data_IF_559221468201
#
_entry.id   IF_559221468201
#
_cell.length_a   1.000
_cell.length_b   1.000
_cell.length_c   1.000
_cell.angle_alpha   90.00
_cell.angle_beta   90.00
_cell.angle_gamma   90.00
#
_symmetry.space_group_name_H-M   'P 1'
#
loop_
_entity.id
_entity.type
_entity.pdbx_description
1 polymer ?
#
# COMPACT_ATOMS: atom_id res chain seq x y z
N UNK A 1 -24.14 -5.86 12.02
CA UNK A 1 -22.66 -5.97 12.09
C UNK A 1 -22.56 -7.11 12.79
N UNK A 2 -21.45 -7.65 11.89
CA UNK A 2 -20.69 -9.18 12.42
C UNK A 2 -18.88 -8.90 12.89
N UNK A 3 -18.59 -9.44 13.76
CA UNK A 3 -17.34 -9.39 13.87
C UNK A 3 -16.36 -10.31 13.17
N UNK A 4 -15.22 -10.13 12.35
CA UNK A 4 -15.24 -10.90 11.56
C UNK A 4 -13.65 -11.96 12.03
N UNK A 5 -13.08 -10.93 13.04
CA UNK A 5 -11.41 -11.12 13.44
C UNK A 5 -11.62 -11.21 14.98
N UNK A 6 -11.20 -12.07 15.75
CA UNK A 6 -11.20 -12.05 17.50
C UNK A 6 -9.33 -12.40 17.84
N UNK A 7 -8.55 -12.05 17.35
CA UNK A 7 -7.34 -11.98 17.71
C UNK A 7 -7.07 -10.62 18.61
N UNK A 8 -6.00 -11.19 19.73
CA UNK A 8 -4.99 -9.99 20.29
C UNK A 8 -4.15 -9.19 19.30
N UNK A 9 -3.85 -7.59 19.55
CA UNK A 9 -3.31 -6.93 18.29
C UNK A 9 -3.48 -6.63 17.21
N UNK A 10 -2.99 -6.52 16.25
CA UNK A 10 -3.83 -5.62 14.89
C UNK A 10 -4.09 -6.52 14.14
N UNK A 11 -5.55 -6.40 13.27
CA UNK A 11 -5.89 -6.59 12.42
C UNK A 11 -6.61 -5.64 11.51
N UNK A 12 -5.85 -4.89 10.49
CA UNK A 12 -6.62 -3.32 10.02
C UNK A 12 -6.05 -3.73 8.68
N UNK A 13 -5.92 -2.54 7.90
CA UNK A 13 -5.86 -2.27 6.89
C UNK A 13 -6.43 -2.79 5.42
N UNK A 14 -7.65 -3.26 6.16
CA UNK A 14 -8.13 -4.12 5.53
C UNK A 14 -8.70 -3.81 4.01
N UNK A 15 -8.83 -4.67 3.04
CA UNK A 15 -9.71 -4.37 1.22
C UNK A 15 -10.49 -5.58 1.33
N UNK A 16 -11.70 -5.28 0.42
CA UNK A 16 -12.05 -6.41 0.01
C UNK A 16 -11.35 -6.67 -1.55
N UNK A 17 -11.79 -7.94 -1.91
CA UNK A 17 -11.09 -8.45 -3.61
C UNK A 17 -12.53 -7.46 -4.72
N UNK A 18 -12.35 -7.50 -5.64
CA UNK A 18 -13.37 -6.17 -6.65
C UNK A 18 -14.19 -7.62 -7.00
N UNK A 19 -13.77 -9.00 -7.12
CA UNK A 19 -14.79 -9.93 -7.69
C UNK A 19 -15.22 -10.40 -6.21
N UNK A 20 -15.21 -9.81 -4.65
CA UNK A 20 -16.64 -10.23 -3.80
C UNK A 20 -16.28 -11.19 -2.80
N UNK A 21 -15.06 -12.26 -2.99
CA UNK A 21 -14.86 -13.44 -2.20
C UNK A 21 -13.88 -13.36 -1.23
N UNK A 22 -12.80 -12.18 -1.25
CA UNK A 22 -11.88 -12.54 -0.20
C UNK A 22 -11.89 -10.75 0.51
N UNK A 23 -11.41 -10.96 1.69
CA UNK A 23 -10.65 -10.08 2.43
C UNK A 23 -9.07 -10.34 2.75
N UNK A 24 -8.34 -9.21 2.26
CA UNK A 24 -6.79 -8.71 2.18
C UNK A 24 -6.66 -8.18 2.88
N UNK A 25 -5.66 -8.49 4.74
CA UNK A 25 -5.54 -7.60 5.84
C UNK A 25 -4.32 -7.56 6.02
N UNK A 26 -3.63 -6.78 7.29
CA UNK A 26 -2.43 -6.49 7.92
C UNK A 26 -2.58 -6.84 9.27
N UNK A 27 -1.64 -8.61 10.21
CA UNK A 27 -2.15 -8.72 10.89
C UNK A 27 -0.88 -8.87 11.83
N UNK A 28 -0.98 -9.02 13.23
CA UNK A 28 0.23 -9.55 13.86
C UNK A 28 0.31 -10.70 14.35
N UNK A 29 -1.09 -11.44 14.41
CA UNK A 29 -1.17 -12.84 14.66
C UNK A 29 0.07 -13.50 14.89
N UNK A 30 0.92 -13.31 14.02
CA UNK A 30 2.08 -14.72 14.06
C UNK A 30 3.41 -14.12 14.82
N UNK A 31 3.34 -12.58 15.18
CA UNK A 31 4.57 -11.75 15.93
C UNK A 31 5.35 -10.99 14.84
N UNK A 32 5.21 -10.77 13.79
CA UNK A 32 5.18 -9.80 12.82
C UNK A 32 3.90 -9.26 12.13
N UNK A 33 4.01 -8.00 11.00
CA UNK A 33 2.81 -6.95 10.68
C UNK A 33 3.07 -8.01 9.11
N UNK A 34 2.45 -9.04 9.06
CA UNK A 34 2.35 -9.83 7.52
C UNK A 34 0.90 -9.77 6.82
N UNK A 35 0.78 -9.84 5.92
CA UNK A 35 -0.91 -9.99 4.97
C UNK A 35 -1.55 -11.08 4.93
N UNK A 36 -2.29 -11.25 5.10
CA UNK A 36 -3.58 -12.11 5.48
C UNK A 36 -4.61 -12.00 4.68
N UNK A 37 -5.20 -13.43 3.90
CA UNK A 37 -6.09 -13.45 3.35
C UNK A 37 -7.56 -13.98 4.14
N UNK A 38 -8.81 -13.64 4.15
CA UNK A 38 -9.45 -14.75 4.62
C UNK A 38 -10.94 -14.51 3.46
N UNK A 39 -12.03 -15.26 3.63
CA UNK A 39 -13.53 -15.16 2.80
C UNK A 39 -13.98 -13.85 3.34
N UNK A 40 -15.17 -13.71 2.68
CA UNK A 40 -15.76 -12.48 2.76
C UNK A 40 -16.55 -12.69 4.58
N UNK A 41 -16.50 -13.84 4.96
CA UNK A 41 -17.50 -14.56 5.77
C UNK A 41 -16.54 -14.40 7.38
N UNK A 42 -15.30 -14.43 7.16
CA UNK A 42 -13.96 -14.06 7.99
C UNK A 42 -13.49 -15.60 8.05
N UNK A 43 -14.13 -16.58 7.17
CA UNK A 43 -13.77 -17.99 7.57
C UNK A 43 -12.17 -18.39 6.56
N UNK A 44 -11.49 -19.30 6.50
CA UNK A 44 -10.04 -19.81 5.53
C UNK A 44 -9.11 -18.43 5.74
N UNK A 45 -8.82 -18.10 6.86
CA UNK A 45 -7.70 -16.96 7.18
C UNK A 45 -6.01 -18.24 6.83
N UNK A 46 -5.80 -17.45 5.92
CA UNK A 46 -4.34 -17.69 5.46
C UNK A 46 -3.16 -16.60 5.70
N UNK A 47 -2.27 -16.86 5.96
CA UNK A 47 -0.80 -15.94 5.69
C UNK A 47 -1.00 -15.89 4.51
N UNK A 48 -0.35 -14.93 4.20
CA UNK A 48 0.51 -14.27 2.55
C UNK A 48 2.09 -13.93 2.68
N UNK A 49 2.44 -12.90 3.84
CA UNK A 49 3.88 -13.09 3.58
C UNK A 49 4.41 -13.33 5.02
N UNK A 50 5.44 -13.75 4.52
CA UNK A 50 6.49 -14.44 6.06
C UNK A 50 8.07 -13.80 6.28
N UNK A 51 7.88 -12.92 5.74
CA UNK A 51 9.48 -12.49 5.50
C UNK A 51 9.45 -11.22 6.25
N UNK A 52 10.23 -10.99 7.21
CA UNK A 52 10.98 -9.53 8.28
C UNK A 52 10.35 -8.59 8.05
N UNK A 53 9.37 -8.01 8.54
CA UNK A 53 9.59 -6.81 8.13
C UNK A 53 7.62 -6.19 7.91
N UNK A 54 7.31 -5.23 8.04
CA UNK A 54 5.87 -4.53 7.48
C UNK A 54 5.93 -4.83 6.39
N UNK A 55 4.49 -5.96 6.38
CA UNK A 55 3.48 -5.84 5.18
C UNK A 55 1.93 -5.40 5.05
N UNK A 56 2.00 -4.14 4.39
CA UNK A 56 0.18 -3.73 4.78
C UNK A 56 -0.26 -2.93 3.46
N UNK A 57 -1.24 -2.44 3.64
CA UNK A 57 -1.86 -1.84 2.85
C UNK A 57 -2.25 -1.90 1.53
N UNK A 58 -2.47 -3.29 1.23
CA UNK A 58 -2.43 -4.35 0.46
C UNK A 58 -4.15 -3.67 0.01
N UNK A 59 -3.78 -4.12 -1.60
CA UNK A 59 -4.96 -3.97 -2.62
C UNK A 59 -5.02 -5.32 -3.96
N UNK A 60 -5.97 -5.64 -4.15
CA UNK A 60 -6.23 -6.48 -5.21
C UNK A 60 -5.93 -6.04 -6.45
N UNK A 61 -5.71 -6.59 -7.19
CA UNK A 61 -6.08 -6.28 -8.85
C UNK A 61 -7.26 -6.31 -9.22
N UNK A 62 -8.20 -5.66 -10.40
CA UNK A 62 -9.36 -5.50 -10.87
C UNK A 62 -9.48 -7.02 -10.86
N UNK A 63 -9.17 -8.35 -11.41
CA UNK A 63 -9.24 -9.35 -11.35
C UNK A 63 -9.39 -10.37 -10.30
N UNK A 64 -8.54 -9.34 -8.98
CA UNK A 64 -8.86 -10.65 -8.05
C UNK A 64 -7.59 -11.35 -7.90
N UNK A 65 -6.29 -11.80 -8.69
CA UNK A 65 -5.90 -12.79 -9.07
C UNK A 65 -3.98 -12.48 -8.37
N UNK A 66 -4.09 -10.72 -8.28
CA UNK A 66 -2.75 -10.31 -7.39
C UNK A 66 -2.95 -9.01 -6.26
N UNK A 67 -2.14 -9.32 -5.50
CA UNK A 67 -2.00 -8.07 -4.66
C UNK A 67 -0.50 -7.11 -4.62
N UNK A 68 -1.17 -6.03 -4.55
CA UNK A 68 0.10 -4.56 -4.52
C UNK A 68 -0.30 -4.40 -2.66
N UNK A 69 1.17 -4.19 -2.70
CA UNK A 69 1.00 -3.54 -1.24
C UNK A 69 2.57 -2.91 -1.11
N UNK A 70 2.89 -2.35 0.12
CA UNK A 70 3.81 -1.80 0.83
C UNK A 70 4.04 -2.42 1.83
N UNK A 71 6.12 -2.13 1.85
CA UNK A 71 6.64 -3.27 2.46
C UNK A 71 8.21 -2.59 2.79
N UNK A 72 8.39 -2.87 4.00
CA UNK A 72 9.77 -2.60 4.44
C UNK A 72 10.38 -4.15 5.02
N UNK A 73 11.99 -3.88 4.31
CA UNK A 73 12.59 -5.30 4.75
C UNK A 73 13.63 -4.63 5.26
N UNK A 74 14.11 -5.10 6.87
CA UNK A 74 15.10 -4.40 7.38
C UNK A 74 16.25 -5.54 7.24
N UNK A 75 17.32 -5.18 6.53
CA UNK A 75 18.32 -6.10 6.40
C UNK A 75 19.99 -5.77 7.18
N UNK A 76 19.95 -5.13 7.71
CA UNK A 76 20.99 -4.95 8.87
C UNK A 76 20.58 -5.67 10.15
N UNK A 77 21.72 -5.93 11.07
CA UNK A 77 20.66 -6.06 12.70
C UNK A 77 20.90 -4.88 13.17
N UNK A 78 21.07 -3.58 12.74
CA UNK A 78 20.88 -2.86 13.47
C UNK A 78 19.21 -2.57 13.14
N UNK A 79 18.90 -2.49 11.56
CA UNK A 79 17.43 -2.39 11.34
C UNK A 79 16.32 -3.44 11.75
N UNK A 80 17.11 -4.66 11.86
CA UNK A 80 15.96 -5.80 12.78
C UNK A 80 15.68 -5.07 13.98
N UNK A 81 16.88 -4.90 15.01
CA UNK A 81 16.72 -4.58 16.23
C UNK A 81 15.46 -3.05 16.54
N UNK A 82 15.97 -2.24 15.79
CA UNK A 82 15.24 -1.21 15.64
C UNK A 82 13.81 -1.73 15.24
N UNK A 83 13.55 -2.54 14.34
CA UNK A 83 12.16 -2.56 13.84
C UNK A 83 11.41 -3.69 14.84
N UNK A 84 12.49 -4.20 15.28
CA UNK A 84 11.60 -5.38 16.56
C UNK A 84 11.19 -4.34 17.60
N UNK A 85 12.38 -3.97 18.37
CA UNK A 85 11.56 -2.56 19.02
C UNK A 85 10.73 -1.71 18.63
N UNK A 86 10.59 -1.35 17.64
CA UNK A 86 9.26 -0.98 17.59
C UNK A 86 8.16 -1.38 17.67
N UNK A 87 8.18 -2.54 17.03
CA UNK A 87 6.54 -3.33 16.60
C UNK A 87 6.38 -4.03 18.44
N UNK A 88 7.30 -3.99 18.99
CA UNK A 88 7.18 -4.26 20.76
C UNK A 88 6.57 -3.19 21.53
N UNK A 89 6.24 -2.19 20.75
CA UNK A 89 5.78 -0.92 21.08
C UNK A 89 4.32 -0.58 20.70
N UNK A 90 3.77 -1.15 19.37
CA UNK A 90 2.76 -0.95 18.57
C UNK A 90 3.09 -0.16 17.29
N UNK A 91 4.57 0.33 17.20
CA UNK A 91 4.68 1.16 16.03
C UNK A 91 5.74 0.04 14.97
N UNK A 92 5.39 1.11 14.08
CA UNK A 92 6.64 0.89 12.57
C UNK A 92 6.88 2.20 12.30
N UNK A 93 8.13 2.48 11.65
CA UNK A 93 8.69 3.33 11.17
C UNK A 93 8.14 3.21 9.35
N UNK A 94 7.49 4.46 9.42
CA UNK A 94 6.76 4.66 7.96
C UNK A 94 7.85 5.30 6.74
N UNK A 95 8.95 4.72 6.87
CA UNK A 95 10.14 5.23 5.96
C UNK A 95 10.81 3.87 5.42
N UNK A 96 11.51 3.58 4.25
CA UNK A 96 12.35 2.71 3.24
C UNK A 96 11.04 1.61 3.77
N UNK A 97 10.16 2.08 2.47
CA UNK A 97 9.27 1.23 2.11
C UNK A 97 9.19 1.20 0.80
N UNK A 98 9.20 0.30 0.34
CA UNK A 98 9.50 0.05 -1.46
C UNK A 98 7.48 -1.13 -1.30
N UNK A 99 7.27 -0.60 -2.83
CA UNK A 99 6.00 -1.55 -3.10
C UNK A 99 6.21 -3.37 -3.72
N UNK A 100 5.68 -4.26 -3.04
CA UNK A 100 5.88 -5.84 -3.46
C UNK A 100 4.49 -5.70 -3.93
N UNK A 101 4.81 -6.95 -4.99
CA UNK A 101 3.41 -7.45 -6.16
C UNK A 101 3.57 -8.82 -5.71
N UNK A 102 2.64 -9.76 -5.49
CA UNK A 102 2.38 -11.29 -5.73
C UNK A 102 0.85 -11.69 -6.48
N UNK A 103 0.66 -12.86 -6.43
CA UNK A 103 -0.08 -13.55 -6.81
C UNK A 103 -1.26 -13.48 -5.48
N UNK A 104 -2.41 -13.55 -5.49
CA UNK A 104 -3.42 -13.71 -4.44
C UNK A 104 -3.42 -14.59 -3.43
N UNK A 105 -2.49 -15.96 -3.55
CA UNK A 105 -2.16 -16.70 -2.67
C UNK A 105 -1.04 -16.31 -2.31
N UNK A 106 0.05 -15.47 -2.28
CA UNK A 106 1.13 -15.23 -1.77
C UNK A 106 2.30 -15.90 -2.73
N UNK A 107 2.41 -16.61 -3.88
CA UNK A 107 2.84 -16.74 -4.63
C UNK A 107 3.75 -15.73 -5.35
N UNK A 108 4.45 -15.62 -6.45
CA UNK A 108 5.42 -15.24 -6.94
C UNK A 108 5.57 -14.08 -6.46
N UNK A 109 6.12 -13.65 -4.84
CA UNK A 109 6.34 -12.56 -4.40
C UNK A 109 7.42 -12.09 -4.67
N UNK A 110 7.46 -10.47 -5.26
CA UNK A 110 8.41 -10.17 -5.91
C UNK A 110 8.62 -8.13 -5.57
N UNK A 111 9.99 -7.44 -4.99
CA UNK A 111 9.52 -6.21 -5.27
C UNK A 111 9.32 -5.75 -6.46
N UNK A 112 8.42 -4.63 -6.52
CA UNK A 112 8.36 -3.57 -7.43
C UNK A 112 9.10 -2.28 -7.80
N UNK A 113 9.33 -1.41 -6.69
CA UNK A 113 10.30 -0.55 -6.59
C UNK A 113 11.14 -0.83 -6.04
N UNK A 114 12.34 -0.16 -6.20
CA UNK A 114 13.80 0.20 -5.44
C UNK A 114 14.14 1.61 -5.60
N UNK A 115 13.40 2.75 -4.79
CA UNK A 115 13.37 4.09 -5.01
C UNK A 115 13.80 4.75 -3.45
N UNK A 116 14.16 4.17 -3.17
CA UNK A 116 14.03 4.17 -1.43
C UNK A 116 12.70 5.48 -0.70
N UNK A 117 13.54 6.15 0.18
CA UNK A 117 12.43 6.62 0.72
C UNK A 117 10.95 6.57 1.49
N UNK A 118 9.80 6.66 0.57
CA UNK A 118 8.24 6.56 1.61
C UNK A 118 7.64 5.95 -0.02
N UNK A 119 7.53 4.57 -0.27
CA UNK A 119 6.38 4.83 -1.30
C UNK A 119 5.51 4.16 -0.64
N UNK A 120 3.95 4.69 -0.72
CA UNK A 120 2.78 4.13 0.30
C UNK A 120 1.39 4.19 -0.75
N UNK A 121 0.65 3.89 -0.16
CA UNK A 121 -0.90 3.54 -1.19
C UNK A 121 -0.70 3.28 -2.29
N UNK A 122 0.02 1.83 -3.06
CA UNK A 122 -0.61 1.66 -4.03
C UNK A 122 -1.55 0.96 -4.57
N UNK A 123 -2.42 1.02 -5.40
CA UNK A 123 -3.47 0.80 -6.52
C UNK A 123 -3.26 0.13 -7.49
N UNK A 124 -3.83 -0.57 -8.20
CA UNK A 124 -4.14 -0.86 -9.71
C UNK A 124 -4.58 0.06 -10.21
N UNK A 125 -4.30 0.34 -11.44
CA UNK A 125 -4.99 0.91 -12.34
C UNK A 125 -6.50 0.28 -12.64
N UNK A 126 -6.91 0.43 -13.36
CA UNK A 126 -8.44 -0.15 -13.78
C UNK A 126 -8.11 -1.66 -14.76
N UNK A 127 -6.98 -1.34 -15.95
CA UNK A 127 -6.40 -1.69 -16.62
C UNK A 127 -5.94 -3.07 -16.15
N UNK A 128 -5.16 -3.18 -14.85
CA UNK A 128 -5.06 -4.21 -14.67
C UNK A 128 -3.31 -4.25 -14.50
N UNK A 129 -2.80 -3.51 -15.76
CA UNK A 129 -1.39 -3.14 -15.91
C UNK A 129 -0.71 -2.42 -15.39
N UNK A 130 -1.13 -1.56 -14.56
CA UNK A 130 0.30 -0.56 -13.81
C UNK A 130 -0.73 -0.50 -12.37
N UNK A 131 0.22 0.35 -11.69
CA UNK A 131 0.59 1.09 -10.88
C UNK A 131 0.48 2.10 -10.33
N UNK A 132 -0.65 2.55 -9.53
CA UNK A 132 -0.73 4.70 -9.00
C UNK A 132 0.04 4.26 -7.53
N UNK A 133 1.13 5.55 -6.95
CA UNK A 133 1.55 4.87 -5.90
C UNK A 133 1.84 6.45 -5.76
N UNK A 134 2.07 6.85 -4.18
CA UNK A 134 2.28 7.96 -3.69
C UNK A 134 3.28 8.44 -3.26
N UNK A 135 4.67 8.74 -3.42
CA UNK A 135 6.19 8.34 -2.93
C UNK A 135 6.32 9.92 -3.02
N UNK A 136 7.39 9.79 -2.14
CA UNK A 136 8.70 10.96 -2.08
C UNK A 136 10.11 10.89 -2.49
N UNK A 137 9.75 9.99 -3.19
CA UNK A 137 11.57 9.25 -3.74
C UNK A 137 12.11 10.48 -3.86
N UNK A 138 11.80 11.77 -4.78
CA UNK A 138 12.52 12.27 -5.40
C UNK A 138 13.00 13.20 -4.57
N UNK A 139 12.54 13.71 -3.38
CA UNK A 139 12.61 14.82 -2.18
C UNK A 139 13.55 14.30 -1.36
N UNK A 140 14.31 15.84 -1.18
CA UNK A 140 15.82 15.42 0.21
C UNK A 140 15.33 15.45 1.28
N UNK A 141 14.00 15.64 1.52
CA UNK A 141 13.73 15.72 2.98
C UNK A 141 12.22 15.32 3.09
N UNK A 142 11.58 14.13 3.01
CA UNK A 142 10.43 13.96 3.39
C UNK A 142 8.91 14.56 2.67
N UNK A 143 9.27 15.29 2.15
CA UNK A 143 8.21 16.32 1.14
C UNK A 143 8.96 16.48 0.22
N UNK A 144 8.22 17.00 -1.18
CA UNK A 144 6.97 16.49 -1.60
C UNK A 144 6.57 15.09 -1.58
N UNK A 145 5.31 15.09 -1.07
CA UNK A 145 5.01 13.50 -1.98
C UNK A 145 4.24 13.66 -3.48
N UNK A 146 4.02 13.06 -4.16
CA UNK A 146 3.63 13.14 -5.25
C UNK A 146 2.89 11.62 -6.09
N UNK A 147 2.42 11.61 -6.60
CA UNK A 147 1.53 10.36 -7.07
C UNK A 147 2.04 9.91 -8.60
N UNK A 148 2.95 8.57 -8.58
CA UNK A 148 3.64 7.99 -9.07
C UNK A 148 3.02 6.57 -10.06
N UNK A 149 2.94 6.48 -11.34
CA UNK A 149 3.37 5.43 -11.99
C UNK A 149 3.49 4.45 -12.72
N UNK A 150 3.82 3.43 -12.34
CA UNK A 150 4.49 2.23 -13.07
C UNK A 150 4.08 0.91 -13.68
N UNK A 151 4.73 0.10 -14.40
CA UNK A 151 3.83 -1.09 -15.14
C UNK A 151 3.93 -2.26 -14.23
N UNK A 152 3.33 -3.17 -13.92
CA UNK A 152 3.47 -4.09 -13.18
C UNK A 152 4.98 -5.13 -13.46
N UNK A 153 5.87 -4.83 -14.54
CA UNK A 153 7.10 -5.30 -14.49
C UNK A 153 7.81 -4.60 -13.98
N UNK A 154 7.26 -3.49 -13.44
CA UNK A 154 8.68 -2.55 -12.62
C UNK A 154 8.88 -1.62 -13.48
N UNK A 155 8.73 -1.39 -14.50
CA UNK A 155 8.83 -0.63 -15.77
C UNK A 155 8.65 0.83 -15.93
N UNK A 156 9.05 1.68 -16.80
CA UNK A 156 7.75 2.70 -17.42
C UNK A 156 7.64 3.95 -16.01
N UNK A 157 8.51 3.85 -14.87
CA UNK A 157 7.97 4.67 -14.09
C UNK A 157 7.62 6.22 -14.64
N UNK A 158 6.61 7.19 -13.90
CA UNK A 158 6.00 8.16 -14.73
C UNK A 158 5.31 8.86 -13.19
N UNK A 159 6.22 10.44 -13.02
CA UNK A 159 5.18 11.16 -12.38
C UNK A 159 4.50 11.58 -12.93
N UNK A 160 2.98 11.51 -12.20
CA UNK A 160 1.51 11.64 -12.76
C UNK A 160 1.09 13.55 -11.55
N UNK A 161 1.61 13.65 -10.62
CA UNK A 161 1.63 14.79 -9.98
C UNK A 161 2.50 16.11 -9.39
N UNK A 162 2.26 16.98 -9.59
CA UNK A 162 3.81 17.71 -9.50
C UNK A 162 3.49 19.13 -8.35
N UNK A 163 3.07 18.43 -7.08
CA UNK A 163 2.98 19.19 -5.59
C UNK A 163 3.99 19.47 -5.57
N UNK A 164 4.57 20.74 -4.79
CA UNK A 164 5.53 21.12 -3.99
C UNK A 164 5.28 20.52 -2.55
N UNK A 165 4.12 20.37 -2.12
CA UNK A 165 3.61 19.68 -0.80
C UNK A 165 3.26 18.13 -0.72
N UNK A 166 1.86 17.87 -0.77
CA UNK A 166 1.42 16.60 -0.74
C UNK A 166 0.56 16.19 -1.71
N UNK A 167 0.32 15.24 -2.40
CA UNK A 167 -0.67 14.70 -2.97
C UNK A 167 -0.43 12.77 -2.66
N UNK A 168 -1.14 12.66 -2.10
CA UNK A 168 -1.49 11.09 -1.60
C UNK A 168 -3.18 10.20 -1.40
N UNK A 169 -2.91 8.90 -1.55
CA UNK A 169 -3.77 8.60 -1.08
C UNK A 169 -4.90 7.89 -1.97
N UNK A 170 -4.15 7.66 -3.74
CA UNK A 170 -5.06 7.46 -5.09
C UNK A 170 -5.92 6.57 -4.86
N UNK A 171 -7.39 6.67 -5.21
CA UNK A 171 -8.28 5.70 -5.93
C UNK A 171 -9.04 5.67 -7.13
N UNK A 172 -8.71 5.15 -7.75
CA UNK A 172 -9.79 5.19 -9.22
C UNK A 172 -11.28 5.07 -8.95
N UNK A 173 -12.04 5.69 -9.97
CA UNK A 173 -13.19 4.94 -10.06
C UNK A 173 -13.19 3.96 -10.44
N UNK A 174 -14.49 2.92 -11.10
CA UNK A 174 -14.60 1.68 -11.23
C UNK A 174 -14.21 1.35 -12.50
N UNK A 175 -14.79 2.53 -13.34
CA UNK A 175 -14.73 2.95 -14.46
C UNK A 175 -13.53 3.33 -15.33
N UNK A 176 -12.25 3.39 -14.60
CA UNK A 176 -10.76 3.89 -14.75
C UNK A 176 -11.26 5.92 -15.00
N UNK A 177 -12.30 6.37 -15.14
CA UNK A 177 -12.53 7.59 -15.64
C UNK A 177 -12.32 8.87 -14.85
N UNK A 178 -12.22 8.70 -13.64
CA UNK A 178 -11.68 9.30 -12.07
C UNK A 178 -10.16 9.06 -11.36
N UNK A 179 -9.70 10.14 -10.93
CA UNK A 179 -9.33 9.85 -10.03
C UNK A 179 -9.35 10.33 -8.83
N UNK A 180 -9.91 10.07 -7.84
CA UNK A 180 -9.55 10.56 -6.03
C UNK A 180 -8.31 10.43 -5.67
N UNK A 181 -7.56 11.73 -5.13
CA UNK A 181 -6.92 11.60 -4.44
C UNK A 181 -6.58 12.84 -3.09
N UNK A 182 -5.94 12.56 -1.82
CA UNK A 182 -5.78 13.51 -1.05
C UNK A 182 -4.36 14.78 -1.51
N UNK A 183 -4.93 16.16 -1.32
CA UNK A 183 -3.54 16.84 -1.74
C UNK A 183 -3.90 18.30 -0.28
N UNK A 184 -2.88 18.97 -0.42
CA UNK A 184 -2.80 20.26 0.70
C UNK A 184 -2.58 21.10 -0.55
N UNK A 185 -2.92 20.89 -1.50
CA UNK A 185 -2.80 21.89 -2.55
C UNK A 185 -4.18 23.44 -2.34
N UNK A 186 -4.23 24.42 -2.79
CA UNK A 186 -4.96 25.24 -2.48
C UNK A 186 -5.06 25.81 -1.16
N UNK A 187 -4.42 25.12 -0.18
CA UNK A 187 -4.76 25.14 1.50
C UNK A 187 -4.35 26.88 2.05
N UNK A 188 -3.92 27.66 0.97
CA UNK A 188 -3.37 28.85 1.86
C UNK A 188 -2.68 28.92 2.78
N UNK A 189 -1.82 28.17 2.62
CA UNK A 189 -0.38 28.35 3.46
C UNK A 189 -0.91 27.24 4.78
N UNK A 190 -2.39 27.01 4.81
CA UNK A 190 -2.45 25.88 6.47
C UNK A 190 -1.59 24.60 5.57
N UNK A 191 -1.84 23.39 6.42
CA UNK A 191 -1.52 22.27 6.84
C UNK A 191 -2.95 21.20 6.59
N UNK A 192 -3.69 21.76 5.69
CA UNK A 192 -5.09 20.81 5.61
C UNK A 192 -4.97 20.14 4.68
N UNK A 193 -5.23 19.04 4.55
CA UNK A 193 -5.29 18.10 3.56
C UNK A 193 -6.81 17.86 3.15
N UNK A 194 -7.05 17.69 2.17
CA UNK A 194 -8.28 17.80 1.11
C UNK A 194 -8.50 16.92 0.40
N UNK A 195 -9.80 16.40 0.05
CA UNK A 195 -10.04 15.11 -1.04
C UNK A 195 -10.16 15.98 -2.35
N UNK A 196 -9.62 15.87 -3.01
CA UNK A 196 -9.61 15.79 -5.23
C UNK A 196 -10.50 15.38 -5.97
N UNK A 197 -10.72 15.29 -6.98
CA UNK A 197 -11.23 14.52 -7.91
C UNK A 197 -10.69 15.01 -9.54
N UNK A 198 -10.05 14.26 -10.17
CA UNK A 198 -9.66 14.70 -11.39
C UNK A 198 -9.97 14.08 -12.82
N UNK A 199 -9.98 14.14 -13.84
CA UNK A 199 -10.65 13.48 -14.85
C UNK A 199 -9.28 12.72 -14.94
N UNK A 200 -9.31 11.31 -15.21
CA UNK A 200 -8.59 10.72 -16.01
C UNK A 200 -8.48 10.07 -17.73
N UNK A 201 -7.40 10.16 -18.36
CA UNK A 201 -7.03 10.06 -19.51
C UNK A 201 -5.92 9.42 -19.54
N UNK A 202 -5.85 7.91 -20.54
CA UNK A 202 -4.60 7.22 -20.73
C UNK A 202 -3.71 7.61 -21.48
#
# INVERSE_FOLDING_TARGET
TNKLTDQVGYDAEATVSPVGDKIVFTSTRNGDLDLYTMNIDGSDVKQITFDLGYDGGAFFSPDGSKLIFRSSRPKTDKEIEEYKSLLEQGLVQPTNMELYICNSDGSELRQLTDLGNANWSPVFHPSGEKILFSSNFEAERGFPFNLYMIDIDGKNLKRVTHSETFDAFPVFSRDGKKLAFSSNRNNNGTRDTNLFIAEWQD
#
